data_IF_614138445564
#
_entry.id   IF_614138445564
#
_cell.length_a   1.000
_cell.length_b   1.000
_cell.length_c   1.000
_cell.angle_alpha   90.00
_cell.angle_beta   90.00
_cell.angle_gamma   90.00
#
_symmetry.space_group_name_H-M   'P 1'
#
loop_
_entity.id
_entity.type
_entity.pdbx_description
1 polymer ?
#
# COMPACT_ATOMS: atom_id res chain seq x y z
N UNK A 1 -5.61 15.60 22.36
CA UNK A 1 -6.58 14.97 21.67
C UNK A 1 -6.09 14.13 20.88
N UNK A 2 -4.60 13.74 19.80
CA UNK A 2 -4.94 12.86 19.09
C UNK A 2 -4.13 11.40 19.54
N UNK A 3 -4.06 10.92 20.71
CA UNK A 3 -3.28 10.11 20.63
C UNK A 3 -4.28 8.65 20.90
N UNK A 4 -5.72 9.03 21.11
CA UNK A 4 -6.32 7.94 20.50
C UNK A 4 -6.89 7.35 19.09
N UNK A 5 -6.76 8.18 18.36
CA UNK A 5 -6.67 8.23 16.79
C UNK A 5 -5.75 7.40 16.32
N UNK A 6 -4.89 7.70 16.89
CA UNK A 6 -3.46 6.52 16.04
C UNK A 6 -3.60 5.43 16.73
N UNK A 7 -4.06 5.37 18.34
CA UNK A 7 -3.86 3.77 19.20
C UNK A 7 -4.80 3.08 18.28
N UNK A 8 -6.22 3.83 17.72
CA UNK A 8 -7.09 2.95 16.87
C UNK A 8 -6.86 2.72 15.72
N UNK A 9 -5.69 3.49 15.29
CA UNK A 9 -5.25 2.64 13.80
C UNK A 9 -3.99 1.98 13.99
N UNK A 10 -3.20 1.71 14.99
CA UNK A 10 -2.29 0.56 15.66
C UNK A 10 -2.99 -0.65 15.94
N UNK A 11 -4.52 -0.76 16.91
CA UNK A 11 -4.93 -1.32 17.03
C UNK A 11 -5.70 -2.56 15.60
N UNK A 12 -5.65 -1.78 14.60
CA UNK A 12 -6.73 -2.55 13.74
C UNK A 12 -5.00 -3.25 12.45
N UNK A 13 -3.95 -2.67 12.85
CA UNK A 13 -2.86 -3.15 11.89
C UNK A 13 -2.53 -4.55 12.60
N UNK A 14 -2.81 -4.68 13.93
CA UNK A 14 -2.67 -5.46 14.92
C UNK A 14 -4.28 -6.57 14.65
N UNK A 15 -4.98 -6.10 13.87
CA UNK A 15 -5.77 -7.60 14.34
C UNK A 15 -5.63 -8.82 13.06
N UNK A 16 -5.41 -9.98 13.56
CA UNK A 16 -5.62 -10.91 13.12
C UNK A 16 -5.98 -11.24 11.63
N UNK A 17 -7.18 -10.77 11.83
CA UNK A 17 -8.33 -10.83 10.58
C UNK A 17 -7.75 -10.10 9.29
N UNK A 18 -7.57 -9.08 9.80
CA UNK A 18 -7.03 -8.02 8.68
C UNK A 18 -5.66 -8.30 8.22
N UNK A 19 -4.79 -8.44 9.10
CA UNK A 19 -3.44 -9.55 8.85
C UNK A 19 -3.43 -10.40 7.49
N UNK A 20 -4.16 -11.54 7.99
CA UNK A 20 -4.83 -12.45 7.20
C UNK A 20 -5.02 -12.05 5.61
N UNK A 21 -5.93 -11.15 5.50
CA UNK A 21 -6.32 -10.99 4.56
C UNK A 21 -5.76 -9.54 3.56
N UNK A 22 -4.13 -9.53 4.49
CA UNK A 22 -3.21 -8.45 4.09
C UNK A 22 -2.22 -9.72 3.14
N UNK A 23 -2.12 -10.71 4.07
CA UNK A 23 -1.38 -11.81 3.44
C UNK A 23 -1.84 -12.39 2.15
N UNK A 24 -3.17 -12.79 2.51
CA UNK A 24 -4.08 -13.64 0.96
C UNK A 24 -3.82 -12.47 -0.29
N UNK A 25 -3.44 -11.53 0.06
CA UNK A 25 -3.25 -10.58 -1.76
C UNK A 25 -1.95 -10.21 -1.78
N UNK A 26 -0.53 -10.29 -0.74
CA UNK A 26 0.48 -10.23 -0.98
C UNK A 26 0.98 -11.37 -1.42
N UNK A 27 1.95 -11.55 -2.77
CA UNK A 27 2.76 -12.63 -3.08
C UNK A 27 4.11 -12.56 -2.24
N UNK A 28 3.86 -13.13 -0.61
CA UNK A 28 4.99 -12.65 0.77
C UNK A 28 5.39 -13.82 0.12
N UNK A 29 5.44 -15.29 -0.39
CA UNK A 29 6.26 -16.22 -0.50
C UNK A 29 7.36 -16.25 -1.78
N UNK A 30 6.87 -15.69 -2.83
CA UNK A 30 7.64 -14.83 -3.83
C UNK A 30 8.81 -13.93 -3.22
N UNK A 31 8.36 -12.84 -2.77
CA UNK A 31 9.28 -11.57 -2.21
C UNK A 31 9.82 -12.52 -1.10
N UNK A 32 9.60 -13.46 -0.31
CA UNK A 32 10.93 -13.80 0.08
C UNK A 32 12.30 -14.68 -0.57
N UNK A 33 11.66 -15.46 -1.35
CA UNK A 33 13.19 -15.98 -2.32
C UNK A 33 13.66 -14.70 -2.91
N UNK A 34 12.94 -13.99 -3.18
CA UNK A 34 13.63 -12.47 -3.89
C UNK A 34 14.63 -12.14 -3.07
N UNK A 35 14.34 -11.83 -1.92
CA UNK A 35 15.11 -11.31 -0.86
C UNK A 35 15.88 -12.11 -0.67
N UNK A 36 15.80 -13.70 0.00
CA UNK A 36 17.15 -14.51 0.33
C UNK A 36 17.61 -14.79 -0.79
N UNK A 37 17.72 -14.33 -2.29
CA UNK A 37 18.60 -14.86 -3.85
C UNK A 37 19.54 -13.64 -3.30
N UNK A 38 18.49 -12.28 -3.42
CA UNK A 38 19.40 -10.88 -3.38
C UNK A 38 20.36 -10.97 -2.13
N UNK A 39 19.70 -11.27 -0.96
CA UNK A 39 20.84 -11.48 0.22
C UNK A 39 22.26 -12.04 -0.33
N UNK A 40 21.61 -13.10 -0.42
CA UNK A 40 22.74 -14.72 -1.45
C UNK A 40 23.63 -13.63 -2.06
N UNK A 41 23.47 -13.19 -3.09
CA UNK A 41 24.50 -12.51 -4.25
C UNK A 41 25.03 -11.42 -3.73
N UNK A 42 24.52 -10.80 -2.32
CA UNK A 42 25.34 -9.25 -2.30
C UNK A 42 26.33 -10.04 -0.75
N UNK A 43 26.14 -11.44 -0.61
CA UNK A 43 26.77 -11.91 0.82
C UNK A 43 28.05 -12.57 0.15
N UNK A 44 27.54 -12.89 -1.22
CA UNK A 44 29.33 -13.89 -1.50
C UNK A 44 30.69 -12.76 -1.74
N UNK A 45 31.48 -13.06 -1.34
CA UNK A 45 32.71 -12.33 -1.55
C UNK A 45 32.66 -10.72 -0.69
N UNK A 46 32.31 -10.96 0.31
CA UNK A 46 32.64 -10.59 1.49
C UNK A 46 32.14 -10.60 2.46
N UNK A 47 33.44 -11.05 3.50
CA UNK A 47 33.22 -12.38 4.71
C UNK A 47 32.78 -11.46 5.69
N UNK A 48 31.75 -11.13 5.83
CA UNK A 48 31.00 -9.60 6.43
C UNK A 48 29.55 -9.78 6.01
N UNK A 49 28.80 -9.84 7.59
CA UNK A 49 27.22 -10.09 7.20
C UNK A 49 26.28 -8.54 6.16
N UNK A 50 26.41 -9.35 5.57
CA UNK A 50 25.87 -8.63 3.64
C UNK A 50 26.41 -7.17 3.44
N UNK A 51 26.01 -6.65 2.60
CA UNK A 51 26.64 -5.13 2.20
C UNK A 51 26.09 -4.05 3.65
N UNK A 52 27.06 -3.77 4.30
CA UNK A 52 26.26 -2.76 5.26
C UNK A 52 25.95 -3.01 6.64
N UNK A 53 25.81 -4.47 6.40
CA UNK A 53 25.51 -4.93 8.06
C UNK A 53 23.87 -5.49 8.22
N UNK A 54 23.05 -5.50 6.42
CA UNK A 54 21.83 -5.68 6.13
C UNK A 54 21.51 -7.22 6.14
N UNK A 55 20.15 -7.39 6.66
CA UNK A 55 20.04 -8.63 7.01
C UNK A 55 18.95 -9.43 5.64
N UNK A 56 18.53 -10.48 5.71
CA UNK A 56 17.71 -10.65 4.78
C UNK A 56 16.01 -10.13 4.42
N UNK A 57 15.61 -9.68 5.76
CA UNK A 57 14.30 -8.85 6.14
C UNK A 57 14.54 -7.59 5.19
N UNK A 58 15.72 -7.09 5.35
CA UNK A 58 15.85 -5.73 5.14
C UNK A 58 15.56 -5.59 3.51
N UNK A 59 15.93 -6.65 2.94
CA UNK A 59 16.30 -7.20 1.33
C UNK A 59 14.17 -7.30 1.21
N UNK A 60 13.75 -8.27 2.28
CA UNK A 60 12.36 -8.62 2.05
C UNK A 60 11.58 -7.08 2.23
N UNK A 61 11.81 -5.96 3.17
CA UNK A 61 10.96 -4.37 2.65
C UNK A 61 11.53 -4.12 1.67
N UNK A 62 12.75 -4.26 0.69
CA UNK A 62 12.72 -3.53 -0.32
C UNK A 62 11.57 -4.10 -1.35
N UNK A 63 11.46 -5.37 -1.35
CA UNK A 63 10.59 -6.58 -2.25
C UNK A 63 9.03 -6.02 -1.77
N UNK A 64 8.53 -5.58 -0.87
CA UNK A 64 7.90 -4.91 -0.05
C UNK A 64 7.09 -3.52 -0.71
N UNK A 65 8.22 -2.91 -0.79
CA UNK A 65 8.17 -1.48 -1.57
C UNK A 65 7.94 -1.48 -2.36
N UNK A 66 9.04 -2.36 -3.66
CA UNK A 66 8.44 -2.28 -4.63
C UNK A 66 7.47 -2.88 -5.75
N UNK A 67 6.72 -4.33 -4.81
CA UNK A 67 5.64 -4.60 -4.94
C UNK A 67 4.83 -3.54 -4.65
N UNK A 68 4.39 -2.77 -3.72
CA UNK A 68 3.74 -2.38 -3.31
C UNK A 68 3.25 -0.68 -4.25
N UNK A 69 4.66 -0.24 -4.96
CA UNK A 69 4.80 1.27 -5.63
C UNK A 69 4.04 0.29 -7.02
N UNK A 70 4.26 -0.27 -7.59
CA UNK A 70 4.24 -1.13 -8.81
C UNK A 70 3.02 -1.94 -9.51
N UNK A 71 3.15 -2.78 -8.91
CA UNK A 71 1.61 -3.83 -8.42
C UNK A 71 0.50 -3.53 -7.66
N UNK A 72 0.47 -3.41 -6.50
CA UNK A 72 -0.85 -3.30 -5.23
C UNK A 72 -1.36 -2.24 -5.64
N UNK A 73 -0.42 -1.09 -6.01
CA UNK A 73 -1.26 0.85 -5.32
C UNK A 73 -0.94 1.35 -6.67
N UNK A 74 -1.96 2.01 -6.53
CA UNK A 74 -1.89 3.38 -7.90
C UNK A 74 -2.23 4.66 -6.76
N UNK A 75 -1.21 5.77 -7.63
CA UNK A 75 -1.75 7.33 -7.48
C UNK A 75 -2.70 7.94 -8.16
N UNK A 76 -3.67 8.17 -7.62
CA UNK A 76 -4.95 8.92 -7.64
C UNK A 76 -4.82 10.47 -7.44
N UNK A 77 -4.50 11.28 -8.71
CA UNK A 77 -4.55 12.72 -8.68
C UNK A 77 -5.96 13.20 -8.82
N UNK A 78 -6.45 12.57 -10.59
CA UNK A 78 -7.65 12.83 -10.66
C UNK A 78 -8.57 11.50 -10.67
N UNK A 79 -9.66 11.51 -10.52
CA UNK A 79 -10.72 10.32 -10.48
C UNK A 79 -11.02 9.66 -12.27
N UNK A 80 -10.50 8.64 -12.63
CA UNK A 80 -10.79 8.93 -14.27
C UNK A 80 -12.35 8.26 -14.36
N UNK A 81 -13.08 8.67 -15.06
CA UNK A 81 -14.57 8.61 -15.23
C UNK A 81 -14.94 7.22 -15.22
N UNK A 82 -16.19 6.38 -14.42
CA UNK A 82 -16.49 5.29 -13.95
C UNK A 82 -16.88 4.52 -15.05
N UNK A 83 -17.49 5.60 -16.60
CA UNK A 83 -18.46 4.95 -17.38
C UNK A 83 -17.40 4.38 -18.80
N UNK A 84 -16.43 5.62 -18.95
CA UNK A 84 -15.95 5.84 -19.97
C UNK A 84 -14.36 5.96 -20.17
N UNK A 85 -14.23 5.49 -18.92
CA UNK A 85 -12.37 5.59 -18.46
C UNK A 85 -11.62 6.99 -18.72
N UNK A 86 -12.37 8.28 -19.07
CA UNK A 86 -11.30 9.50 -19.46
C UNK A 86 -10.40 9.58 -18.01
N UNK A 87 -9.78 9.94 -17.96
CA UNK A 87 -8.71 10.48 -16.81
C UNK A 87 -8.78 11.70 -16.46
N UNK A 88 -9.24 13.13 -17.41
CA UNK A 88 -9.24 14.56 -17.79
C UNK A 88 -10.53 14.76 -17.27
N UNK A 89 -11.06 14.23 -16.37
CA UNK A 89 -12.04 14.39 -15.39
C UNK A 89 -12.20 15.82 -14.12
N UNK A 90 -12.91 16.96 -14.38
CA UNK A 90 -12.22 18.04 -13.68
C UNK A 90 -13.26 18.23 -12.40
N UNK A 91 -12.66 18.19 -11.21
CA UNK A 91 -12.56 18.74 -9.79
C UNK A 91 -14.41 19.44 -9.67
N UNK A 92 -15.13 18.80 -8.95
CA UNK A 92 -16.49 19.55 -8.47
C UNK A 92 -16.47 19.78 -7.68
N UNK A 93 -15.27 20.22 -6.75
CA UNK A 93 -15.48 20.72 -5.33
C UNK A 93 -15.82 19.31 -4.13
N UNK A 94 -15.65 19.41 -3.01
CA UNK A 94 -16.32 18.05 -1.94
C UNK A 94 -17.39 18.08 -1.65
N UNK A 95 -17.61 16.61 -1.42
CA UNK A 95 -19.35 16.64 -0.78
C UNK A 95 -18.89 16.16 0.63
N UNK A 96 -20.23 15.96 1.29
CA UNK A 96 -20.04 15.00 2.61
C UNK A 96 -20.37 13.56 1.94
N UNK A 97 -19.43 12.60 2.99
CA UNK A 97 -19.14 11.14 2.11
C UNK A 97 -20.82 10.39 2.48
N UNK A 98 -21.24 9.89 1.30
CA UNK A 98 -22.33 8.75 1.53
C UNK A 98 -22.57 7.91 2.80
N UNK A 99 -23.83 6.94 2.92
CA UNK A 99 -23.55 6.18 3.96
C UNK A 99 -22.89 4.80 4.20
N UNK A 100 -22.17 4.35 2.27
CA UNK A 100 -21.55 3.16 2.54
C UNK A 100 -19.76 3.68 2.57
N UNK A 101 -19.94 4.82 2.02
CA UNK A 101 -18.42 5.79 2.23
C UNK A 101 -17.82 5.93 3.69
N UNK A 102 -19.51 6.20 4.62
CA UNK A 102 -19.07 6.14 6.09
C UNK A 102 -18.77 5.39 6.43
N UNK A 103 -18.96 4.22 6.03
CA UNK A 103 -19.38 2.90 6.58
C UNK A 103 -17.84 2.10 6.70
N UNK A 104 -17.33 2.71 5.59
CA UNK A 104 -15.99 2.58 5.49
C UNK A 104 -14.60 3.77 5.54
N UNK A 105 -14.97 4.46 6.31
CA UNK A 105 -14.58 5.62 7.39
C UNK A 105 -14.42 6.97 6.56
N UNK A 106 -14.76 6.53 5.85
CA UNK A 106 -14.33 7.86 4.73
C UNK A 106 -14.98 9.59 5.54
N UNK A 107 -14.13 10.46 5.41
CA UNK A 107 -14.57 11.56 6.06
C UNK A 107 -14.66 12.93 5.47
N UNK A 108 -14.23 12.47 3.67
CA UNK A 108 -14.30 14.03 2.83
C UNK A 108 -14.56 12.87 1.60
N UNK A 109 -15.60 13.30 0.10
CA UNK A 109 -15.46 12.59 -0.91
C UNK A 109 -15.08 14.21 -1.81
N UNK A 110 -14.12 13.32 -2.41
CA UNK A 110 -14.07 14.28 -3.62
C UNK A 110 -15.18 14.06 -4.98
N UNK A 111 -15.54 15.22 -5.78
CA UNK A 111 -16.36 14.78 -6.74
C UNK A 111 -15.62 15.35 -7.86
N UNK A 112 -15.56 14.62 -8.83
CA UNK A 112 -15.45 14.82 -10.32
C UNK A 112 -16.32 14.59 -11.74
N UNK A 113 -16.46 15.65 -12.19
CA UNK A 113 -17.39 15.40 -13.41
C UNK A 113 -16.43 15.07 -14.58
N UNK A 114 -16.82 14.37 -15.59
CA UNK A 114 -16.44 13.93 -16.59
C UNK A 114 -17.07 14.89 -17.95
N UNK A 115 -16.11 15.25 -18.83
CA UNK A 115 -16.27 16.47 -19.62
C UNK A 115 -17.53 16.12 -20.92
N UNK A 116 -16.89 14.34 -21.27
CA UNK A 116 -18.31 13.53 -22.01
C UNK A 116 -19.20 13.59 -22.29
#
# INVERSE_FOLDING_TARGET
>A
MDSDAALARQLQADDPQLQARALELMPLAGMRADAQQTFNLNSEGTNLPGPLGLGVDDFLAKELLAWFKTSFFSWVDVAACQACGNTSTQSSGPAPPNPDEMAHRASRTELYTCPQ
#
